data_IF_328261838199
#
_entry.id   IF_328261838199
#
_cell.length_a   1.000
_cell.length_b   1.000
_cell.length_c   1.000
_cell.angle_alpha   90.00
_cell.angle_beta   90.00
_cell.angle_gamma   90.00
#
_symmetry.space_group_name_H-M   'P 1'
#
loop_
_entity.id
_entity.type
_entity.pdbx_description
1 polymer ?
#
# COMPACT_ATOMS: atom_id res chain seq x y z
N UNK A 1 -64.37 87.33 -22.05
CA UNK A 1 -64.62 88.07 -20.83
C UNK A 1 -63.15 88.71 -20.51
N UNK A 2 -63.21 90.07 -20.35
CA UNK A 2 -61.66 90.56 -19.75
C UNK A 2 -61.40 91.48 -19.12
N UNK A 3 -60.82 91.54 -17.57
CA UNK A 3 -60.95 92.86 -17.03
C UNK A 3 -59.12 92.82 -17.04
N UNK A 4 -58.36 93.96 -16.88
CA UNK A 4 -56.73 93.78 -15.92
C UNK A 4 -56.59 93.89 -14.80
N UNK A 5 -54.97 93.68 -14.37
CA UNK A 5 -54.58 94.05 -13.05
C UNK A 5 -53.33 94.74 -13.14
N UNK A 6 -52.81 95.78 -12.92
CA UNK A 6 -52.47 96.74 -13.29
C UNK A 6 -50.80 96.93 -12.49
N UNK A 7 -49.42 96.85 -13.94
CA UNK A 7 -48.38 97.08 -13.00
C UNK A 7 -47.80 98.23 -11.51
N UNK A 8 -47.47 97.34 -10.82
CA UNK A 8 -46.62 97.91 -9.63
C UNK A 8 -45.01 97.36 -10.11
N UNK A 9 -44.48 98.88 -10.37
CA UNK A 9 -43.18 98.75 -10.74
C UNK A 9 -42.23 99.29 -9.06
N UNK A 10 -42.43 98.58 -8.33
CA UNK A 10 -41.48 98.12 -7.31
C UNK A 10 -40.21 98.30 -7.32
N UNK A 11 -39.25 99.48 -7.03
CA UNK A 11 -37.92 99.66 -6.85
C UNK A 11 -37.41 98.76 -6.22
N UNK A 12 -36.96 97.71 -5.99
CA UNK A 12 -36.20 97.52 -5.12
C UNK A 12 -34.71 97.36 -5.38
N UNK A 13 -34.21 98.56 -4.67
CA UNK A 13 -32.35 98.45 -4.77
C UNK A 13 -32.03 97.26 -4.73
N UNK A 14 -31.83 96.53 -5.92
CA UNK A 14 -30.68 95.19 -5.44
C UNK A 14 -29.09 95.60 -4.86
N UNK A 15 -28.77 95.07 -3.60
CA UNK A 15 -27.97 95.49 -2.76
C UNK A 15 -27.10 94.27 -3.50
N UNK A 16 -26.50 94.60 -4.88
CA UNK A 16 -25.52 93.68 -5.50
C UNK A 16 -24.39 93.66 -4.66
N UNK A 17 -24.42 92.71 -3.70
CA UNK A 17 -23.42 91.38 -3.69
C UNK A 17 -22.58 91.21 -4.80
N UNK A 18 -21.44 92.01 -4.69
CA UNK A 18 -21.08 91.86 -6.36
C UNK A 18 -20.37 90.69 -6.09
N UNK A 19 -20.29 89.01 -5.56
CA UNK A 19 -19.52 88.65 -6.16
C UNK A 19 -19.47 88.25 -7.48
N UNK A 20 -18.46 88.02 -8.04
CA UNK A 20 -17.99 87.38 -9.66
C UNK A 20 -18.36 86.35 -9.32
N UNK A 21 -19.90 86.11 -10.23
CA UNK A 21 -20.04 84.67 -10.34
C UNK A 21 -19.25 84.40 -11.59
N UNK A 22 -18.06 83.77 -11.33
CA UNK A 22 -17.15 83.40 -12.70
C UNK A 22 -17.80 82.74 -13.93
N UNK A 23 -18.12 83.37 -15.15
CA UNK A 23 -18.66 82.30 -16.44
C UNK A 23 -17.57 80.99 -16.66
N UNK A 24 -17.23 80.27 -15.49
CA UNK A 24 -16.77 79.19 -16.16
C UNK A 24 -17.67 78.01 -16.67
N UNK A 25 -18.12 77.93 -17.54
CA UNK A 25 -18.96 76.75 -17.89
C UNK A 25 -17.90 75.37 -18.09
N UNK A 26 -18.65 74.82 -16.85
CA UNK A 26 -17.93 73.51 -16.70
C UNK A 26 -17.83 72.27 -18.19
N UNK A 27 -16.72 71.85 -18.25
CA UNK A 27 -16.45 71.06 -19.04
C UNK A 27 -17.35 69.88 -19.14
N UNK A 28 -18.23 69.29 -20.43
CA UNK A 28 -19.08 67.93 -20.16
C UNK A 28 -18.59 67.08 -19.97
N UNK A 29 -19.35 66.11 -19.47
CA UNK A 29 -19.12 65.14 -18.32
C UNK A 29 -18.46 63.82 -19.64
N UNK A 30 -17.36 63.67 -19.20
CA UNK A 30 -17.06 62.18 -20.53
C UNK A 30 -18.06 61.28 -19.96
N UNK A 31 -18.70 61.20 -20.74
CA UNK A 31 -20.08 59.69 -20.57
C UNK A 31 -19.64 58.94 -22.09
N UNK A 32 -19.51 58.27 -21.70
CA UNK A 32 -19.19 57.18 -22.80
C UNK A 32 -20.95 56.53 -23.32
N UNK A 33 -21.73 57.64 -23.74
CA UNK A 33 -22.61 57.44 -24.29
C UNK A 33 -22.88 56.92 -26.08
N UNK A 34 -21.61 56.92 -26.67
CA UNK A 34 -22.00 56.52 -27.90
C UNK A 34 -21.93 55.19 -28.25
N UNK A 35 -21.99 55.06 -29.70
CA UNK A 35 -22.58 53.38 -29.51
C UNK A 35 -21.74 52.33 -29.64
N UNK A 36 -21.37 50.99 -30.46
CA UNK A 36 -20.72 50.27 -30.20
C UNK A 36 -19.60 50.07 -30.53
N UNK A 37 -18.37 50.27 -29.77
CA UNK A 37 -17.13 50.18 -30.49
C UNK A 37 -16.40 49.14 -31.12
N UNK A 38 -16.57 48.87 -32.83
CA UNK A 38 -16.07 47.82 -33.23
C UNK A 38 -14.62 47.96 -34.01
N UNK A 39 -13.61 47.67 -33.55
CA UNK A 39 -12.27 47.80 -33.74
C UNK A 39 -12.07 47.27 -34.98
N UNK A 40 -11.51 47.96 -36.28
CA UNK A 40 -10.70 47.54 -37.59
C UNK A 40 -10.17 46.53 -37.54
N UNK A 41 -10.19 45.22 -37.78
CA UNK A 41 -9.49 43.85 -38.26
C UNK A 41 -8.07 44.26 -38.83
N UNK A 42 -8.07 45.43 -39.73
CA UNK A 42 -6.83 45.70 -40.61
C UNK A 42 -5.91 45.39 -39.99
N UNK A 43 -6.11 46.86 -38.94
CA UNK A 43 -5.04 47.95 -38.30
C UNK A 43 -3.97 47.29 -37.35
N UNK A 44 -2.78 47.17 -37.71
CA UNK A 44 -2.04 47.23 -36.60
C UNK A 44 -2.19 47.62 -35.53
N UNK A 45 -2.65 48.75 -35.09
CA UNK A 45 -3.02 48.80 -33.90
C UNK A 45 -4.24 48.14 -32.93
N UNK A 46 -4.72 47.64 -33.36
CA UNK A 46 -5.71 47.02 -33.11
C UNK A 46 -5.53 45.48 -31.85
N UNK A 47 -5.60 45.27 -30.77
CA UNK A 47 -4.79 43.97 -30.03
C UNK A 47 -5.33 42.60 -30.83
N UNK A 48 -4.41 41.67 -30.99
CA UNK A 48 -5.26 40.37 -31.47
C UNK A 48 -6.16 39.66 -31.26
N UNK A 49 -6.68 39.65 -29.68
CA UNK A 49 -7.51 39.05 -28.68
C UNK A 49 -8.63 39.94 -29.17
N UNK A 50 -8.76 40.95 -29.82
CA UNK A 50 -10.13 42.04 -29.94
C UNK A 50 -10.36 41.80 -31.74
N UNK A 51 -9.61 41.01 -32.28
CA UNK A 51 -9.79 40.64 -34.05
C UNK A 51 -10.43 39.23 -33.69
N UNK A 52 -10.86 38.29 -32.70
CA UNK A 52 -11.37 36.50 -32.57
C UNK A 52 -12.78 36.98 -32.35
N UNK A 53 -13.68 36.09 -32.57
CA UNK A 53 -14.45 35.39 -32.15
C UNK A 53 -15.29 35.41 -31.12
N UNK A 54 -14.17 35.21 -29.81
CA UNK A 54 -14.64 35.65 -28.54
C UNK A 54 -14.53 37.34 -28.45
N UNK A 55 -14.19 37.80 -28.83
CA UNK A 55 -14.64 39.55 -28.84
C UNK A 55 -16.15 39.62 -29.32
N UNK A 56 -16.21 39.03 -30.44
CA UNK A 56 -17.51 39.30 -30.88
C UNK A 56 -18.52 38.84 -30.68
N UNK A 57 -18.96 37.76 -29.77
CA UNK A 57 -19.36 36.94 -28.44
C UNK A 57 -19.81 38.10 -27.60
N UNK A 58 -18.63 39.07 -27.02
CA UNK A 58 -18.54 39.83 -25.76
C UNK A 58 -19.13 41.37 -26.49
N UNK A 59 -19.17 41.09 -27.23
CA UNK A 59 -19.61 42.54 -27.84
C UNK A 59 -21.32 42.01 -27.83
N UNK A 60 -21.75 40.86 -28.71
CA UNK A 60 -23.08 40.54 -28.82
C UNK A 60 -23.50 40.34 -27.23
N UNK A 61 -22.83 39.59 -26.29
CA UNK A 61 -23.48 39.64 -24.61
C UNK A 61 -23.45 41.12 -24.37
N UNK A 62 -23.04 42.16 -24.75
CA UNK A 62 -23.10 43.48 -24.17
C UNK A 62 -24.32 44.30 -24.38
N UNK A 63 -24.20 43.79 -25.87
CA UNK A 63 -25.37 45.00 -26.78
C UNK A 63 -26.55 44.20 -27.75
N UNK A 64 -26.24 43.08 -27.82
CA UNK A 64 -27.44 41.85 -28.06
C UNK A 64 -27.29 42.29 -29.67
N UNK A 65 -28.25 42.19 -30.93
CA UNK A 65 -28.11 42.09 -32.32
C UNK A 65 -27.42 43.65 -32.80
N UNK A 66 -27.94 44.87 -31.56
CA UNK A 66 -27.24 46.08 -32.07
C UNK A 66 -25.55 45.82 -31.87
N UNK A 67 -24.74 44.89 -31.93
CA UNK A 67 -23.72 44.45 -32.03
C UNK A 67 -23.44 44.90 -33.59
N UNK A 68 -24.47 44.42 -34.53
CA UNK A 68 -24.15 43.64 -35.73
C UNK A 68 -23.46 42.31 -36.53
N UNK A 69 -23.46 41.59 -34.46
CA UNK A 69 -22.55 40.39 -34.94
C UNK A 69 -23.83 39.42 -35.24
N UNK A 70 -23.50 38.28 -36.29
CA UNK A 70 -24.19 37.40 -36.90
C UNK A 70 -24.43 36.26 -35.51
N UNK A 71 -25.51 35.98 -35.07
CA UNK A 71 -25.74 34.74 -34.13
C UNK A 71 -25.28 33.52 -33.98
N UNK A 72 -25.20 33.34 -35.53
CA UNK A 72 -24.87 31.76 -35.83
C UNK A 72 -23.24 31.39 -35.82
N UNK A 73 -22.15 32.76 -35.94
CA UNK A 73 -21.29 32.73 -35.58
C UNK A 73 -20.69 32.86 -34.20
N UNK A 74 -21.75 32.08 -33.05
CA UNK A 74 -21.66 32.63 -32.05
C UNK A 74 -21.32 30.89 -31.31
N UNK A 75 -21.44 30.09 -32.33
CA UNK A 75 -21.89 28.48 -32.07
C UNK A 75 -20.26 28.23 -32.47
N UNK A 76 -20.23 27.27 -31.92
CA UNK A 76 -18.65 26.39 -32.33
C UNK A 76 -18.78 25.75 -34.07
N UNK A 77 -17.82 26.14 -35.13
CA UNK A 77 -17.94 25.10 -35.84
C UNK A 77 -18.46 23.77 -36.09
N UNK A 78 -18.18 22.82 -37.26
CA UNK A 78 -18.28 21.88 -37.16
C UNK A 78 -16.88 21.20 -36.72
N UNK A 79 -15.95 21.79 -37.11
CA UNK A 79 -14.53 21.00 -36.49
C UNK A 79 -14.29 21.75 -35.44
N UNK A 80 -14.54 22.54 -34.62
CA UNK A 80 -14.21 22.81 -33.32
C UNK A 80 -15.33 21.82 -32.68
N UNK A 81 -16.73 21.75 -33.09
CA UNK A 81 -17.71 20.71 -32.06
C UNK A 81 -17.19 19.16 -32.26
N UNK A 82 -16.15 18.72 -33.02
CA UNK A 82 -15.41 17.52 -33.47
C UNK A 82 -14.78 17.53 -32.36
N UNK A 83 -13.80 18.52 -32.23
CA UNK A 83 -12.62 18.47 -31.06
C UNK A 83 -13.28 18.77 -29.91
N UNK A 84 -14.21 19.27 -29.09
CA UNK A 84 -14.82 19.37 -28.60
C UNK A 84 -15.74 18.04 -27.74
N UNK A 85 -16.50 17.16 -28.87
CA UNK A 85 -17.02 15.59 -28.79
C UNK A 85 -15.66 14.75 -28.59
N UNK A 86 -14.41 15.13 -29.10
CA UNK A 86 -13.47 14.31 -28.64
C UNK A 86 -12.82 14.41 -27.55
N UNK A 87 -12.45 15.20 -27.27
CA UNK A 87 -11.83 15.86 -25.92
C UNK A 87 -12.93 15.33 -24.71
N UNK A 88 -14.09 15.60 -25.28
CA UNK A 88 -15.10 15.02 -24.00
C UNK A 88 -15.17 13.46 -24.19
N UNK A 89 -15.10 13.10 -25.07
CA UNK A 89 -14.98 11.57 -25.02
C UNK A 89 -13.88 11.01 -24.21
N UNK A 90 -12.65 11.35 -24.28
CA UNK A 90 -11.42 10.67 -23.76
C UNK A 90 -11.21 11.35 -22.21
N UNK A 91 -11.72 12.02 -21.71
CA UNK A 91 -11.55 13.00 -20.67
C UNK A 91 -12.83 12.69 -19.60
N UNK A 92 -14.37 13.02 -20.24
CA UNK A 92 -15.02 12.03 -19.36
C UNK A 92 -16.39 10.75 -19.87
N UNK A 93 -15.42 10.07 -19.20
CA UNK A 93 -16.02 8.88 -20.07
C UNK A 93 -17.70 8.50 -19.62
N UNK A 94 -18.21 7.68 -20.15
CA UNK A 94 -19.75 7.50 -19.75
C UNK A 94 -20.02 6.94 -18.19
N UNK A 95 -20.95 7.15 -17.79
CA UNK A 95 -21.71 6.59 -16.17
C UNK A 95 -21.68 5.84 -16.34
N UNK A 96 -22.06 4.44 -17.64
CA UNK A 96 -22.35 3.10 -17.48
C UNK A 96 -21.23 2.31 -17.65
N UNK A 97 -19.60 2.78 -17.66
CA UNK A 97 -18.21 2.48 -18.18
C UNK A 97 -18.01 3.23 -16.40
N UNK A 98 -18.10 4.49 -15.84
CA UNK A 98 -18.22 4.62 -14.77
C UNK A 98 -18.06 3.18 -13.20
N UNK A 99 -19.29 3.35 -13.49
CA UNK A 99 -19.85 1.95 -12.54
C UNK A 99 -19.56 0.76 -13.14
N UNK A 100 -18.96 0.46 -14.20
CA UNK A 100 -18.37 -1.08 -15.00
C UNK A 100 -16.98 -0.64 -13.99
N UNK A 101 -16.21 0.01 -14.47
CA UNK A 101 -14.87 0.65 -13.49
C UNK A 101 -14.64 0.55 -11.95
N UNK A 102 -16.07 0.45 -11.41
CA UNK A 102 -16.39 0.54 -9.87
C UNK A 102 -16.18 -0.85 -9.54
N UNK A 103 -17.48 -1.31 -10.19
CA UNK A 103 -17.43 -2.90 -10.00
C UNK A 103 -16.32 -3.95 -9.83
N UNK A 104 -15.75 -3.54 -11.27
CA UNK A 104 -14.36 -3.91 -11.30
C UNK A 104 -13.66 -4.09 -10.29
N UNK A 105 -12.96 -3.02 -9.37
CA UNK A 105 -12.34 -2.24 -8.79
C UNK A 105 -12.70 -3.23 -7.22
N UNK A 106 -14.27 -3.33 -7.14
CA UNK A 106 -14.90 -4.11 -5.87
C UNK A 106 -14.59 -5.42 -6.04
N UNK A 107 -14.76 -6.07 -7.11
CA UNK A 107 -14.59 -7.42 -7.06
C UNK A 107 -13.52 -7.86 -6.99
N UNK A 108 -12.22 -7.01 -7.13
CA UNK A 108 -10.89 -7.11 -7.38
C UNK A 108 -10.65 -7.34 -5.66
N UNK A 109 -10.68 -6.18 -5.48
CA UNK A 109 -10.44 -5.78 -3.80
C UNK A 109 -11.07 -7.20 -2.70
N UNK A 110 -12.34 -7.26 -3.54
CA UNK A 110 -13.04 -8.83 -2.46
C UNK A 110 -12.17 -10.01 -2.37
N UNK A 111 -11.76 -9.97 -3.99
CA UNK A 111 -11.69 -11.34 -3.61
C UNK A 111 -9.31 -11.19 -2.92
N UNK A 112 -8.76 -10.42 -3.47
CA UNK A 112 -7.57 -9.45 -2.44
C UNK A 112 -7.86 -9.88 -1.30
N UNK A 113 -9.08 -9.61 -0.25
CA UNK A 113 -9.36 -9.39 0.75
C UNK A 113 -9.52 -11.17 1.21
N UNK A 114 -10.81 -12.06 0.61
CA UNK A 114 -10.80 -13.11 0.69
C UNK A 114 -9.80 -14.45 0.63
N UNK A 115 -8.72 -14.19 -0.56
CA UNK A 115 -7.34 -14.91 -0.50
C UNK A 115 -6.67 -14.87 0.85
N UNK A 116 -6.41 -13.75 1.32
CA UNK A 116 -5.50 -12.94 2.49
C UNK A 116 -6.45 -13.77 3.52
N UNK A 117 -7.46 -13.33 3.84
CA UNK A 117 -8.32 -14.22 5.07
C UNK A 117 -8.10 -15.98 4.87
N UNK A 118 -8.31 -16.57 3.59
CA UNK A 118 -7.92 -17.83 3.68
C UNK A 118 -6.44 -18.50 3.92
N UNK A 119 -5.47 -17.42 3.60
CA UNK A 119 -4.16 -17.54 3.59
C UNK A 119 -3.85 -17.21 5.53
N UNK A 120 -4.79 -16.18 6.30
CA UNK A 120 -4.52 -16.44 7.04
C UNK A 120 -5.02 -17.33 7.94
N UNK A 121 -6.00 -17.84 7.65
CA UNK A 121 -7.20 -19.17 8.22
C UNK A 121 -6.03 -20.34 8.37
N UNK A 122 -5.45 -20.74 6.94
CA UNK A 122 -4.97 -21.62 6.58
C UNK A 122 -3.51 -22.29 7.68
N UNK A 123 -2.55 -20.61 7.54
CA UNK A 123 -1.59 -21.04 8.62
C UNK A 123 -1.92 -20.86 10.09
N UNK A 124 -3.41 -19.81 10.56
CA UNK A 124 -3.59 -20.04 11.62
C UNK A 124 -4.04 -21.75 12.57
N UNK A 125 -4.70 -22.60 11.12
CA UNK A 125 -4.80 -23.69 11.67
C UNK A 125 -3.70 -24.44 11.50
N UNK A 126 -2.27 -23.65 10.97
CA UNK A 126 -1.23 -24.82 11.16
C UNK A 126 -0.24 -24.26 12.67
N UNK A 127 -0.47 -23.05 13.09
CA UNK A 127 -0.11 -22.63 14.15
C UNK A 127 0.24 -23.45 15.24
N UNK A 128 -1.05 -24.16 16.05
CA UNK A 128 -1.13 -25.16 17.16
C UNK A 128 0.50 -26.27 17.11
N UNK A 129 -0.14 -26.92 15.87
CA UNK A 129 0.90 -27.98 16.09
C UNK A 129 2.54 -27.15 16.11
N UNK A 130 2.74 -25.77 15.48
CA UNK A 130 3.90 -25.43 15.29
C UNK A 130 4.35 -24.96 16.82
N UNK A 131 3.90 -23.87 17.13
CA UNK A 131 3.91 -24.28 18.78
C UNK A 131 4.06 -25.65 19.79
N UNK A 132 3.21 -26.56 19.83
CA UNK A 132 4.02 -27.70 19.90
C UNK A 132 4.58 -28.43 19.74
N UNK A 133 5.06 -28.14 19.01
CA UNK A 133 6.78 -28.49 18.19
C UNK A 133 7.89 -28.08 18.74
N UNK A 134 7.71 -26.68 18.65
CA UNK A 134 8.62 -25.75 19.75
C UNK A 134 8.47 -25.79 20.95
N UNK A 135 7.52 -25.74 21.34
CA UNK A 135 7.57 -26.11 23.22
C UNK A 135 8.40 -27.64 23.26
N UNK A 136 8.07 -29.10 22.83
CA UNK A 136 9.00 -29.96 22.31
C UNK A 136 10.38 -29.67 22.63
N UNK A 137 10.81 -29.23 21.36
CA UNK A 137 12.06 -28.56 21.03
C UNK A 137 12.61 -27.95 22.19
N UNK A 138 12.36 -27.10 22.87
CA UNK A 138 12.88 -25.98 23.73
C UNK A 138 12.34 -27.01 25.69
N UNK A 139 12.23 -28.01 25.20
CA UNK A 139 11.93 -29.26 26.51
C UNK A 139 13.13 -30.04 26.48
N UNK A 140 13.12 -30.80 25.11
CA UNK A 140 14.29 -31.37 24.84
C UNK A 140 15.24 -30.61 25.03
N UNK A 141 16.03 -29.51 24.95
CA UNK A 141 16.87 -28.92 24.95
C UNK A 141 17.46 -28.74 26.36
N UNK A 142 16.20 -28.52 27.02
CA UNK A 142 16.07 -28.30 28.36
C UNK A 142 16.74 -29.69 29.45
N UNK A 143 16.35 -30.42 28.83
CA UNK A 143 17.07 -32.35 28.99
C UNK A 143 18.11 -32.23 28.52
N UNK A 144 18.58 -32.19 27.75
CA UNK A 144 19.91 -32.28 27.21
C UNK A 144 20.93 -31.58 28.05
N UNK A 145 20.95 -30.25 28.21
CA UNK A 145 21.39 -29.16 29.18
C UNK A 145 21.25 -29.63 30.66
N UNK A 146 20.52 -29.93 30.95
CA UNK A 146 20.40 -30.83 32.38
C UNK A 146 21.00 -32.02 32.59
N UNK A 147 21.08 -33.09 31.62
CA UNK A 147 21.79 -34.07 31.25
C UNK A 147 23.66 -33.99 31.08
N UNK A 148 24.18 -32.83 30.46
CA UNK A 148 24.81 -32.69 30.61
C UNK A 148 26.04 -32.13 31.50
N UNK A 149 24.84 -31.06 31.91
CA UNK A 149 25.11 -30.43 33.79
C UNK A 149 25.64 -31.40 34.42
N UNK A 150 24.93 -32.82 34.88
CA UNK A 150 25.12 -34.04 35.06
C UNK A 150 25.93 -34.73 35.16
N UNK A 151 26.45 -34.63 33.86
CA UNK A 151 27.62 -35.68 33.14
C UNK A 151 28.91 -35.05 33.28
N UNK A 152 28.71 -33.64 33.40
CA UNK A 152 30.23 -32.49 33.60
C UNK A 152 29.96 -32.44 35.81
N UNK A 153 29.04 -32.87 36.55
CA UNK A 153 29.05 -33.23 37.84
C UNK A 153 29.72 -34.32 38.57
N UNK A 154 29.46 -35.88 37.39
CA UNK A 154 29.70 -36.93 38.02
C UNK A 154 31.17 -36.83 37.58
N UNK A 155 31.80 -36.24 36.27
CA UNK A 155 33.22 -36.37 35.83
C UNK A 155 33.55 -35.48 36.50
N UNK A 156 33.40 -34.15 37.90
CA UNK A 156 33.82 -33.34 38.66
C UNK A 156 34.48 -34.68 39.50
N UNK A 157 33.22 -34.87 40.15
CA UNK A 157 32.92 -35.87 41.50
C UNK A 157 33.92 -37.30 41.20
N UNK A 158 34.46 -37.86 40.55
CA UNK A 158 35.17 -38.93 40.31
C UNK A 158 36.62 -38.27 40.06
N UNK A 159 36.88 -37.00 39.57
CA UNK A 159 37.89 -36.71 39.54
C UNK A 159 38.80 -36.22 40.97
N UNK A 160 37.63 -35.84 41.92
CA UNK A 160 37.74 -35.42 43.60
C UNK A 160 38.29 -36.37 43.91
N UNK A 161 37.38 -37.79 43.39
CA UNK A 161 37.90 -38.87 44.40
C UNK A 161 39.01 -39.60 44.42
N UNK A 162 39.30 -39.47 42.85
CA UNK A 162 40.07 -39.35 42.24
C UNK A 162 41.56 -38.92 42.70
N UNK A 163 41.62 -37.80 42.79
CA UNK A 163 42.67 -36.32 42.84
C UNK A 163 42.74 -35.63 44.18
N UNK A 164 41.84 -36.20 45.34
CA UNK A 164 41.20 -35.15 46.77
C UNK A 164 41.02 -34.01 46.67
N UNK A 165 41.74 -33.56 45.97
CA UNK A 165 41.45 -31.86 45.48
C UNK A 165 40.33 -31.66 44.56
N UNK A 166 39.65 -30.29 44.25
CA UNK A 166 39.11 -29.80 43.19
C UNK A 166 39.82 -29.67 41.76
N UNK A 167 39.85 -30.14 41.00
CA UNK A 167 40.87 -30.38 39.58
C UNK A 167 39.98 -29.45 38.47
N UNK A 168 40.71 -28.80 38.08
CA UNK A 168 39.95 -28.25 36.70
C UNK A 168 39.81 -28.98 35.67
N UNK A 169 38.65 -28.34 34.84
CA UNK A 169 38.57 -29.58 33.50
C UNK A 169 39.16 -29.11 32.57
N UNK A 170 40.02 -27.98 32.51
CA UNK A 170 41.45 -27.91 31.72
C UNK A 170 42.45 -28.35 31.87
N UNK A 171 43.00 -28.59 33.06
CA UNK A 171 43.99 -29.20 33.40
C UNK A 171 43.96 -30.60 32.15
N UNK A 172 46.30 -30.87 32.46
CA UNK A 172 46.39 -31.96 31.93
C UNK A 172 45.86 -33.54 32.28
N UNK A 173 45.89 -33.06 33.78
CA UNK A 173 45.76 -34.32 34.64
C UNK A 173 44.19 -34.83 34.59
N UNK A 174 43.26 -33.85 34.02
CA UNK A 174 42.25 -34.23 33.92
C UNK A 174 41.94 -34.81 32.96
N UNK A 175 42.31 -34.10 31.36
CA UNK A 175 42.09 -34.33 30.51
C UNK A 175 42.89 -36.10 30.15
N UNK A 176 44.09 -36.39 31.15
CA UNK A 176 44.44 -37.67 30.99
C UNK A 176 43.57 -38.98 31.78
N UNK A 177 43.00 -38.65 32.42
CA UNK A 177 41.60 -38.96 33.44
C UNK A 177 40.56 -39.40 32.63
N UNK A 178 39.93 -38.60 31.48
CA UNK A 178 39.28 -38.74 30.54
C UNK A 178 39.98 -39.84 29.51
N UNK A 179 40.60 -39.43 29.17
CA UNK A 179 41.03 -40.68 27.83
C UNK A 179 41.52 -41.81 28.49
N UNK A 180 41.28 -42.18 29.95
CA UNK A 180 41.62 -43.47 30.49
C UNK A 180 39.64 -43.90 30.65
N UNK A 181 39.35 -42.86 31.41
CA UNK A 181 37.82 -43.75 31.62
C UNK A 181 36.89 -43.83 30.27
N UNK A 182 37.47 -43.26 28.72
CA UNK A 182 37.22 -43.67 27.61
C UNK A 182 37.59 -44.93 27.36
N UNK A 183 38.84 -44.94 27.52
CA UNK A 183 39.84 -46.38 27.10
C UNK A 183 38.47 -47.90 27.47
N UNK A 184 38.36 -47.24 28.91
CA UNK A 184 37.48 -48.37 30.22
C UNK A 184 36.26 -48.62 29.65
N UNK A 185 35.41 -47.86 29.02
CA UNK A 185 34.30 -47.47 28.34
C UNK A 185 34.52 -48.27 27.60
N UNK A 186 35.51 -48.03 26.38
CA UNK A 186 35.58 -48.50 24.74
C UNK A 186 35.58 -50.16 25.30
N UNK A 187 36.59 -50.40 26.30
CA UNK A 187 36.73 -51.97 26.31
C UNK A 187 35.31 -52.49 26.97
N UNK A 188 34.70 -52.09 27.92
CA UNK A 188 33.61 -52.85 28.32
C UNK A 188 31.99 -52.51 27.26
N UNK A 189 32.19 -51.38 26.52
CA UNK A 189 31.17 -51.58 25.24
C UNK A 189 31.57 -52.78 24.41
N UNK A 190 32.91 -52.79 24.25
CA UNK A 190 33.23 -54.08 23.31
C UNK A 190 33.32 -55.59 23.82
N UNK A 191 33.31 -55.89 25.28
CA UNK A 191 33.20 -56.69 25.92
C UNK A 191 31.40 -56.97 25.34
N UNK A 192 30.88 -56.09 26.00
CA UNK A 192 29.59 -56.28 26.04
C UNK A 192 28.43 -56.48 24.54
N UNK A 193 29.47 -56.11 23.45
CA UNK A 193 29.13 -56.30 22.07
C UNK A 193 29.56 -57.86 21.56
N UNK A 194 30.79 -58.36 22.46
CA UNK A 194 30.95 -59.42 22.23
C UNK A 194 30.29 -60.48 22.61
N UNK A 195 29.69 -59.96 24.44
CA UNK A 195 28.62 -60.83 24.92
C UNK A 195 27.17 -61.35 24.33
N UNK A 196 27.14 -60.06 23.70
CA UNK A 196 25.62 -59.78 23.02
C UNK A 196 25.38 -60.63 21.43
N UNK A 197 26.70 -61.06 20.79
CA UNK A 197 27.24 -61.44 19.70
C UNK A 197 27.59 -63.05 19.44
N UNK A 198 27.48 -63.06 21.33
CA UNK A 198 27.59 -64.69 21.23
C UNK A 198 26.50 -64.93 21.72
N UNK A 199 25.42 -64.80 22.66
CA UNK A 199 24.13 -64.56 23.19
C UNK A 199 22.99 -64.71 21.30
N UNK A 200 23.47 -63.66 20.68
CA UNK A 200 22.64 -63.98 19.02
C UNK A 200 23.21 -64.88 18.39
N UNK A 201 24.58 -65.34 18.31
CA UNK A 201 25.03 -66.65 17.92
C UNK A 201 24.80 -67.77 18.33
N UNK A 202 24.56 -67.98 19.87
CA UNK A 202 23.81 -69.01 20.93
C UNK A 202 22.05 -69.31 20.54
N UNK A 203 21.67 -68.38 20.05
CA UNK A 203 20.50 -68.18 19.81
C UNK A 203 20.13 -68.62 18.41
N UNK A 204 20.91 -67.90 17.76
CA UNK A 204 20.74 -68.97 16.22
C UNK A 204 21.22 -70.43 16.23
N UNK A 205 22.16 -70.68 16.91
CA UNK A 205 22.78 -71.85 16.62
C UNK A 205 21.38 -72.72 17.71
N UNK A 206 20.52 -72.30 18.52
CA UNK A 206 20.13 -73.14 19.57
C UNK A 206 18.34 -73.28 18.55
N UNK A 207 18.28 -72.12 17.48
CA UNK A 207 16.97 -71.99 16.80
C UNK A 207 17.24 -73.30 15.73
N UNK A 208 18.89 -73.17 15.08
CA UNK A 208 19.31 -74.47 14.25
C UNK A 208 19.32 -76.20 14.64
N UNK A 209 19.42 -75.79 16.15
CA UNK A 209 19.32 -77.36 16.82
C UNK A 209 18.27 -77.86 17.60
N UNK A 210 16.98 -76.84 17.42
CA UNK A 210 16.06 -77.10 17.75
C UNK A 210 14.75 -77.68 16.61
N UNK A 211 15.33 -78.08 15.42
CA UNK A 211 15.13 -77.87 13.93
C UNK A 211 15.61 -79.17 13.80
N UNK A 212 15.45 -80.52 14.24
CA UNK A 212 15.94 -82.09 13.58
C UNK A 212 14.23 -82.66 13.12
N UNK A 213 14.37 -83.42 12.14
CA UNK A 213 13.40 -84.46 11.68
C UNK A 213 11.80 -83.67 11.48
N UNK A 214 11.70 -83.60 10.70
CA UNK A 214 10.83 -83.76 9.50
C UNK A 214 11.48 -83.62 8.02
N UNK A 215 10.72 -84.37 7.33
CA UNK A 215 10.88 -83.83 5.98
C UNK A 215 11.87 -85.88 5.07
N UNK A 216 11.84 -86.84 5.60
CA UNK A 216 11.75 -87.85 4.55
C UNK A 216 11.34 -89.55 5.09
N UNK A 217 10.23 -90.48 4.38
CA UNK A 217 9.88 -90.47 3.27
C UNK A 217 8.86 -91.52 3.29
N UNK A 218 8.05 -92.30 2.05
CA UNK A 218 8.06 -91.59 0.96
C UNK A 218 6.47 -92.22 0.00
N UNK A 219 6.24 -92.17 -0.91
CA UNK A 219 5.19 -93.01 -1.54
C UNK A 219 4.23 -92.73 -2.44
N UNK A 220 4.04 -92.64 -3.71
CA UNK A 220 2.83 -92.60 -4.48
C UNK A 220 2.22 -93.83 -4.88
N UNK A 221 1.13 -94.20 -5.81
CA UNK A 221 -0.31 -93.14 -6.09
C UNK A 221 -1.72 -93.43 -6.10
N UNK A 222 -2.40 -92.57 -6.37
CA UNK A 222 -3.54 -93.23 -6.95
C UNK A 222 -4.64 -91.68 -7.58
#
# INVERSE_FOLDING_TARGET
MALPIQRCWGRLRAVTLQWPAAGYHAKPLPLNLSGVYIPDPADPKTKAWQKGPAYEAKLYGRYGSASGVSPERLWPSPEELQRIEEEEKEWYPSLGEMLSRLEAKEKEELKKKQEREHLIAANMAKMPKMVEDWRRGKREARQKEKEEKAKKQRLLLIAREKFGVTVDPRSPKFLEMMKDLEKDEKRKLKAVKRMQREEERAAIAAAFAVKPAADSDTGSPV
#
